data_IF_417681663913
#
_entry.id   IF_417681663913
#
_cell.length_a   1.000
_cell.length_b   1.000
_cell.length_c   1.000
_cell.angle_alpha   90.00
_cell.angle_beta   90.00
_cell.angle_gamma   90.00
#
_symmetry.space_group_name_H-M   'P 1'
#
loop_
_entity.id
_entity.type
_entity.pdbx_description
1 polymer ?
#
# COMPACT_ATOMS: atom_id res chain seq x y z
N UNK A 1 17.65 74.48 -71.58
CA UNK A 1 17.50 74.85 -70.09
C UNK A 1 16.29 74.13 -69.28
N UNK A 2 16.29 73.69 -67.95
CA UNK A 2 15.72 73.55 -66.90
C UNK A 2 14.66 72.18 -67.42
N UNK A 3 14.66 71.11 -65.95
CA UNK A 3 14.08 70.09 -65.90
C UNK A 3 13.04 70.73 -65.10
N UNK A 4 11.65 69.75 -65.57
CA UNK A 4 11.08 69.50 -64.33
C UNK A 4 9.69 68.30 -65.30
N UNK A 5 9.80 67.30 -64.83
CA UNK A 5 9.41 66.48 -63.22
C UNK A 5 8.21 66.45 -63.27
N UNK A 6 7.32 65.10 -63.18
CA UNK A 6 6.51 64.57 -61.98
C UNK A 6 6.15 62.74 -62.02
N UNK A 7 6.74 62.56 -61.03
CA UNK A 7 6.43 61.04 -60.82
C UNK A 7 4.58 61.30 -60.70
N UNK A 8 4.30 59.96 -61.18
CA UNK A 8 2.86 59.72 -60.38
C UNK A 8 2.59 58.38 -60.99
N UNK A 9 2.99 56.85 -61.08
CA UNK A 9 2.13 55.78 -60.71
C UNK A 9 2.63 54.89 -59.37
N UNK A 10 2.81 55.12 -58.82
CA UNK A 10 2.97 54.53 -57.48
C UNK A 10 1.88 54.45 -56.24
N UNK A 11 0.68 54.29 -56.50
CA UNK A 11 -0.36 54.01 -55.85
C UNK A 11 -0.87 52.75 -55.76
N UNK A 12 -1.09 51.85 -56.78
CA UNK A 12 -1.72 50.33 -56.26
C UNK A 12 -0.49 49.36 -56.18
N UNK A 13 0.56 49.61 -56.57
CA UNK A 13 1.69 48.61 -56.31
C UNK A 13 1.79 48.43 -54.86
N UNK A 14 1.95 49.65 -54.45
CA UNK A 14 2.19 49.17 -52.88
C UNK A 14 0.85 48.82 -52.01
N UNK A 15 -0.27 48.81 -52.50
CA UNK A 15 -1.71 48.47 -51.47
C UNK A 15 -1.66 47.06 -52.28
N UNK A 16 -1.11 46.49 -53.34
CA UNK A 16 -0.88 45.08 -53.70
C UNK A 16 0.08 44.24 -52.39
N UNK A 17 1.15 45.17 -52.38
CA UNK A 17 1.93 44.43 -51.79
C UNK A 17 1.81 44.42 -50.17
N UNK A 18 0.88 45.39 -49.63
CA UNK A 18 0.70 45.39 -48.45
C UNK A 18 -0.45 44.59 -48.18
N UNK A 19 -1.38 44.07 -48.78
CA UNK A 19 -2.59 43.17 -48.97
C UNK A 19 -1.87 41.68 -48.67
N UNK A 20 -0.58 41.73 -49.67
CA UNK A 20 0.05 40.07 -49.11
C UNK A 20 1.30 39.85 -48.27
N UNK A 21 1.60 41.24 -47.84
CA UNK A 21 1.88 40.91 -46.31
C UNK A 21 1.41 40.54 -45.08
N UNK A 22 -0.48 41.74 -45.50
CA UNK A 22 -1.34 41.12 -44.34
C UNK A 22 -1.61 39.54 -44.26
N UNK A 23 -1.68 38.92 -45.36
CA UNK A 23 -2.14 37.45 -45.82
C UNK A 23 -0.65 36.29 -45.41
N UNK A 24 0.70 37.40 -45.52
CA UNK A 24 1.62 36.30 -44.80
C UNK A 24 1.78 35.97 -43.21
N UNK A 25 1.36 37.35 -42.69
CA UNK A 25 1.30 37.51 -41.08
C UNK A 25 -0.46 36.34 -40.25
N UNK A 26 -1.46 36.61 -41.59
CA UNK A 26 -2.79 36.09 -40.76
C UNK A 26 -2.21 34.17 -40.86
N UNK A 27 -1.37 34.07 -41.95
CA UNK A 27 -1.23 32.27 -42.11
C UNK A 27 0.16 32.55 -40.61
N UNK A 28 0.58 33.74 -40.85
CA UNK A 28 1.61 32.94 -39.64
C UNK A 28 0.97 32.68 -38.31
N UNK A 29 0.15 33.78 -37.95
CA UNK A 29 -0.64 33.94 -36.70
C UNK A 29 -1.24 32.53 -36.74
N UNK A 30 -2.34 32.14 -37.40
CA UNK A 30 -2.93 31.08 -37.75
C UNK A 30 -1.86 29.72 -36.64
N UNK A 31 -0.61 29.59 -37.47
CA UNK A 31 0.55 28.34 -36.95
C UNK A 31 0.89 28.53 -35.87
N UNK A 32 1.40 29.75 -35.70
CA UNK A 32 1.25 30.13 -33.92
C UNK A 32 0.68 29.68 -32.76
N UNK A 33 -0.78 30.46 -33.45
CA UNK A 33 -2.22 29.80 -32.55
C UNK A 33 -2.32 28.38 -32.53
N UNK A 34 -1.98 27.57 -33.71
CA UNK A 34 -2.47 26.47 -33.27
C UNK A 34 -1.24 25.59 -32.57
N UNK A 35 0.02 26.13 -33.10
CA UNK A 35 1.07 25.29 -31.75
C UNK A 35 0.65 25.30 -30.48
N UNK A 36 0.46 26.78 -29.98
CA UNK A 36 0.05 27.30 -28.94
C UNK A 36 -0.87 26.24 -27.97
N UNK A 37 -2.05 26.26 -29.11
CA UNK A 37 -3.47 25.22 -28.67
C UNK A 37 -2.47 24.05 -28.48
N UNK A 38 -2.01 23.14 -29.21
CA UNK A 38 -1.32 22.02 -28.82
C UNK A 38 -0.83 21.61 -27.55
N UNK A 39 -0.11 22.83 -27.60
CA UNK A 39 0.51 22.96 -26.31
C UNK A 39 0.21 23.08 -25.00
N UNK A 40 -1.07 23.71 -24.90
CA UNK A 40 -2.15 23.82 -24.15
C UNK A 40 -2.69 22.66 -23.74
N UNK A 41 -3.46 21.97 -24.99
CA UNK A 41 -3.85 20.65 -24.74
C UNK A 41 -3.03 19.92 -24.04
N UNK A 42 -2.57 19.57 -24.66
CA UNK A 42 -1.14 18.47 -23.87
C UNK A 42 -0.99 18.47 -21.93
N UNK A 43 -0.78 19.87 -22.19
CA UNK A 43 -0.28 20.03 -20.09
C UNK A 43 -2.04 20.03 -20.33
N UNK A 44 -2.85 20.39 -20.28
CA UNK A 44 -4.10 20.70 -19.77
C UNK A 44 -4.38 19.02 -19.61
N UNK A 45 -4.43 18.11 -20.18
CA UNK A 45 -4.28 16.77 -20.49
C UNK A 45 -3.90 15.94 -19.59
N UNK A 46 -2.29 16.30 -19.53
CA UNK A 46 -1.62 15.54 -18.52
C UNK A 46 -2.12 15.91 -17.06
N UNK A 47 -2.22 17.22 -16.83
CA UNK A 47 -2.79 17.60 -15.48
C UNK A 47 -4.05 16.97 -15.00
N UNK A 48 -4.54 16.91 -16.07
CA UNK A 48 -6.19 16.13 -15.52
C UNK A 48 -5.54 14.74 -15.48
N UNK A 49 -4.86 13.95 -15.86
CA UNK A 49 -4.80 12.50 -16.34
C UNK A 49 -3.99 12.93 -14.12
N UNK A 50 -3.17 13.04 -14.11
CA UNK A 50 -2.09 13.76 -12.90
C UNK A 50 -3.02 13.64 -11.29
N UNK A 51 -4.22 14.51 -11.56
CA UNK A 51 -5.29 15.06 -10.78
C UNK A 51 -6.10 13.88 -10.77
N UNK A 52 -6.54 12.95 -11.59
CA UNK A 52 -7.38 12.25 -11.20
C UNK A 52 -6.52 11.00 -10.38
N UNK A 53 -5.12 10.62 -10.47
CA UNK A 53 -4.20 9.74 -9.98
C UNK A 53 -4.38 9.99 -8.62
N UNK A 54 -4.18 11.19 -8.61
CA UNK A 54 -3.75 11.89 -7.18
C UNK A 54 -5.01 11.88 -6.34
N UNK A 55 -5.97 12.18 -6.86
CA UNK A 55 -7.83 11.95 -6.26
C UNK A 55 -7.75 10.81 -5.95
N UNK A 56 -7.34 9.81 -6.80
CA UNK A 56 -7.69 7.94 -6.35
C UNK A 56 -6.88 8.23 -5.51
N UNK A 57 -5.41 8.15 -5.46
CA UNK A 57 -4.49 7.82 -4.35
C UNK A 57 -4.64 8.72 -3.05
N UNK A 58 -4.90 10.04 -2.54
CA UNK A 58 -5.83 10.56 -1.90
C UNK A 58 -6.96 9.71 -1.36
N UNK A 59 -7.50 9.58 -2.03
CA UNK A 59 -8.92 8.73 -1.81
C UNK A 59 -8.61 7.07 -1.08
N UNK A 60 -7.67 6.84 -1.55
CA UNK A 60 -7.19 5.32 -0.61
C UNK A 60 -6.48 5.39 0.88
N UNK A 61 -5.67 6.26 0.46
CA UNK A 61 -4.26 7.03 1.71
C UNK A 61 -5.63 7.17 2.56
N UNK A 62 -6.97 8.33 3.01
CA UNK A 62 -7.89 8.39 3.81
C UNK A 62 -8.88 7.52 3.98
N UNK A 63 -9.28 6.60 3.01
CA UNK A 63 -10.55 5.06 3.21
C UNK A 63 -9.96 4.08 3.70
N UNK A 64 -9.06 3.68 3.21
CA UNK A 64 -8.24 2.14 3.61
C UNK A 64 -8.10 2.23 5.20
N UNK A 65 -8.46 1.20 5.72
CA UNK A 65 -8.33 0.69 6.84
C UNK A 65 -8.32 -0.37 7.39
N UNK A 66 -7.32 -1.22 7.63
CA UNK A 66 -7.23 -2.75 8.24
C UNK A 66 -8.04 -2.61 9.78
N UNK A 67 -9.11 -3.15 10.30
CA UNK A 67 -9.24 -2.88 11.72
C UNK A 67 -9.51 -4.34 12.33
N UNK A 68 -8.27 -4.80 13.63
CA UNK A 68 -8.50 -5.71 14.10
C UNK A 68 -9.77 -5.95 14.90
N UNK A 69 -10.39 -7.00 14.80
CA UNK A 69 -11.43 -7.61 15.74
C UNK A 69 -11.08 -8.43 16.87
N UNK A 70 -10.29 -8.95 16.69
CA UNK A 70 -10.09 -9.96 17.67
C UNK A 70 -8.55 -10.41 17.66
N UNK A 71 -7.79 -10.69 18.55
CA UNK A 71 -6.46 -11.06 18.95
C UNK A 71 -6.74 -12.22 19.90
N UNK A 72 -5.93 -13.47 19.66
CA UNK A 72 -5.38 -14.26 20.43
C UNK A 72 -3.99 -14.96 20.22
N UNK A 73 -3.59 -15.29 21.45
CA UNK A 73 -2.31 -15.56 21.55
C UNK A 73 -2.54 -17.08 21.29
N UNK A 74 -1.29 -17.41 21.03
CA UNK A 74 -0.94 -19.21 21.17
C UNK A 74 -0.02 -19.79 22.10
N UNK A 75 -0.20 -20.20 22.86
CA UNK A 75 0.52 -20.52 24.15
C UNK A 75 1.11 -21.54 23.89
N UNK A 76 2.31 -22.34 24.64
CA UNK A 76 2.65 -23.60 25.02
C UNK A 76 2.61 -23.79 26.15
N UNK A 77 1.85 -24.69 26.36
CA UNK A 77 1.17 -25.12 27.82
C UNK A 77 2.75 -25.73 28.63
N UNK A 78 3.86 -26.03 27.72
CA UNK A 78 4.59 -26.59 28.88
C UNK A 78 5.59 -25.56 29.36
N UNK A 79 5.66 -24.17 28.57
CA UNK A 79 6.83 -23.29 28.93
C UNK A 79 5.86 -22.03 29.62
N UNK A 80 4.34 -21.82 29.77
CA UNK A 80 3.65 -20.85 30.12
C UNK A 80 4.08 -19.82 29.39
N UNK A 81 3.91 -19.68 28.27
CA UNK A 81 4.67 -18.03 27.65
C UNK A 81 3.87 -18.20 25.89
N UNK A 82 3.33 -17.07 25.99
CA UNK A 82 2.55 -16.43 24.05
C UNK A 82 3.98 -16.73 23.30
N UNK A 83 3.95 -17.61 22.32
CA UNK A 83 4.52 -17.60 21.24
C UNK A 83 4.20 -17.13 19.85
N UNK A 84 3.11 -17.24 19.64
CA UNK A 84 2.48 -16.61 18.13
C UNK A 84 1.37 -15.60 18.51
N UNK A 85 0.71 -14.76 17.73
CA UNK A 85 0.01 -14.01 17.90
C UNK A 85 -1.03 -13.77 16.48
N UNK A 86 -2.36 -14.43 16.84
CA UNK A 86 -3.80 -14.60 15.68
C UNK A 86 -4.76 -13.36 15.76
N UNK A 87 -4.54 -12.50 15.11
CA UNK A 87 -5.32 -11.50 15.08
C UNK A 87 -6.34 -11.49 13.69
N UNK A 88 -7.11 -11.55 14.07
CA UNK A 88 -8.62 -11.68 13.44
C UNK A 88 -8.80 -9.94 12.61
N UNK A 89 -8.44 -9.80 11.35
CA UNK A 89 -8.32 -8.42 10.80
C UNK A 89 -9.53 -8.44 9.91
N UNK A 90 -10.52 -7.76 9.66
CA UNK A 90 -11.44 -6.96 8.38
C UNK A 90 -11.04 -5.70 7.77
N UNK A 91 -11.45 -5.69 6.50
CA UNK A 91 -11.29 -3.89 6.21
C UNK A 91 -12.29 -3.26 6.90
N UNK A 92 -12.15 -1.68 7.17
CA UNK A 92 -13.22 -0.72 7.72
C UNK A 92 -14.13 -0.60 5.77
N UNK A 93 -15.44 -0.32 6.84
CA UNK A 93 -16.53 0.31 5.36
C UNK A 93 -16.01 1.36 4.58
N UNK A 94 -15.73 1.22 3.35
CA UNK A 94 -14.91 2.21 2.10
C UNK A 94 -13.33 2.00 2.37
N UNK A 95 -12.85 0.92 2.75
CA UNK A 95 -11.73 0.78 2.19
C UNK A 95 -11.79 0.18 0.90
N UNK A 96 -10.80 0.24 0.37
CA UNK A 96 -10.52 -0.08 -1.41
C UNK A 96 -9.62 -1.59 -1.10
N UNK A 97 -9.21 -2.19 -1.82
CA UNK A 97 -8.78 -4.27 -1.75
C UNK A 97 -7.46 -3.64 -0.92
N UNK A 98 -6.76 -4.29 -0.29
CA UNK A 98 -5.94 -4.20 -0.17
C UNK A 98 -4.47 -5.73 0.09
N UNK A 99 -3.71 -5.61 -0.96
CA UNK A 99 -2.48 -6.87 -1.27
C UNK A 99 -1.89 -7.02 0.30
N UNK A 100 -1.76 -8.71 0.30
CA UNK A 100 -1.36 -8.90 1.13
C UNK A 100 0.08 -8.48 1.38
N UNK A 101 1.03 -8.87 0.68
CA UNK A 101 2.67 -8.16 0.21
C UNK A 101 2.43 -6.61 0.44
N UNK A 102 1.45 -6.08 0.90
CA UNK A 102 2.04 -4.55 0.62
C UNK A 102 1.30 -4.22 1.98
N UNK A 103 0.87 -5.32 2.73
CA UNK A 103 1.05 -4.68 4.47
C UNK A 103 2.28 -5.46 5.12
N UNK A 104 2.25 -4.29 5.99
CA UNK A 104 3.70 -4.61 6.82
C UNK A 104 3.46 -4.66 8.37
N UNK A 105 3.97 -4.94 9.19
CA UNK A 105 3.58 -5.48 10.73
C UNK A 105 4.61 -4.87 11.42
N UNK A 106 4.64 -4.03 12.61
CA UNK A 106 5.56 -3.50 13.86
C UNK A 106 4.87 -4.48 14.92
N UNK A 107 6.28 -5.07 15.24
CA UNK A 107 5.87 -5.77 17.35
C UNK A 107 7.18 -5.17 17.73
N UNK A 108 6.42 -5.13 18.87
CA UNK A 108 7.38 -3.88 20.10
C UNK A 108 6.53 -4.76 21.38
N UNK A 109 7.82 -5.40 21.98
CA UNK A 109 7.60 -5.47 23.99
C UNK A 109 8.71 -5.35 24.92
N UNK A 110 8.35 -4.34 25.55
CA UNK A 110 9.63 -3.62 26.41
C UNK A 110 10.58 -3.22 25.70
N UNK A 111 11.94 -3.49 25.29
CA UNK A 111 12.69 -3.44 24.82
C UNK A 111 13.16 -4.08 23.60
N UNK A 112 12.55 -5.45 23.20
CA UNK A 112 12.06 -5.82 21.98
C UNK A 112 11.51 -5.00 20.53
N UNK A 113 11.84 -5.09 19.94
CA UNK A 113 11.69 -3.88 18.56
C UNK A 113 11.86 -4.89 17.50
N UNK A 114 10.40 -5.07 16.93
CA UNK A 114 10.97 -6.01 15.41
C UNK A 114 9.71 -5.19 14.56
N UNK A 115 10.43 -4.78 13.17
CA UNK A 115 9.77 -3.91 12.03
C UNK A 115 10.06 -4.52 10.78
N UNK A 116 9.34 -4.09 9.81
CA UNK A 116 9.22 -4.44 8.75
C UNK A 116 8.70 -5.80 8.17
N UNK A 117 7.86 -6.77 9.43
CA UNK A 117 7.41 -7.90 9.77
C UNK A 117 6.43 -7.74 7.68
N UNK A 118 6.70 -8.70 7.05
CA UNK A 118 6.27 -9.05 5.62
C UNK A 118 5.26 -10.27 5.56
N UNK A 119 4.20 -10.29 4.74
CA UNK A 119 4.08 -11.28 4.38
C UNK A 119 4.85 -12.22 3.96
N UNK A 120 4.44 -13.88 3.72
CA UNK A 120 5.21 -14.78 3.68
C UNK A 120 3.90 -15.75 2.26
N UNK A 121 3.43 -16.37 3.08
CA UNK A 121 2.24 -17.07 2.66
C UNK A 121 0.99 -17.29 3.73
N UNK A 122 -0.18 -18.08 2.43
CA UNK A 122 -1.20 -18.15 2.91
C UNK A 122 -1.59 -19.99 4.06
N UNK A 123 -1.80 -19.50 5.07
CA UNK A 123 -1.97 -20.98 5.34
C UNK A 123 -3.22 -21.82 4.90
N UNK A 124 -3.08 -22.87 5.21
CA UNK A 124 -4.46 -23.70 4.93
C UNK A 124 -5.43 -23.79 5.72
N UNK A 125 -6.64 -23.25 6.13
CA UNK A 125 -8.04 -23.33 7.04
C UNK A 125 -7.82 -24.68 8.33
N UNK A 126 -7.11 -25.61 7.35
CA UNK A 126 -7.08 -27.05 8.95
C UNK A 126 -5.68 -27.43 8.78
N UNK A 127 -4.78 -26.27 9.14
CA UNK A 127 -3.43 -26.02 9.03
C UNK A 127 -3.50 -25.54 10.80
N UNK A 128 -3.17 -26.33 11.69
CA UNK A 128 -3.42 -26.56 13.32
C UNK A 128 -2.00 -25.39 12.97
N UNK A 129 -2.05 -23.93 14.20
CA UNK A 129 -1.21 -23.71 14.72
C UNK A 129 -0.33 -24.07 16.03
N UNK A 130 0.80 -24.62 15.83
CA UNK A 130 1.59 -25.34 16.10
C UNK A 130 2.94 -24.68 16.47
N UNK A 131 3.40 -24.59 17.75
CA UNK A 131 4.47 -24.47 18.38
C UNK A 131 5.94 -24.91 16.92
N UNK A 132 5.33 -26.34 16.48
CA UNK A 132 6.39 -27.12 15.33
C UNK A 132 5.76 -26.53 14.01
N UNK A 133 4.82 -25.38 13.90
CA UNK A 133 4.76 -24.63 12.91
C UNK A 133 5.40 -23.71 12.48
N UNK A 134 6.11 -23.30 13.81
CA UNK A 134 7.57 -22.29 13.40
C UNK A 134 8.74 -23.30 12.68
N UNK A 135 7.91 -24.20 12.13
CA UNK A 135 8.65 -25.04 11.28
C UNK A 135 8.38 -24.20 10.17
N UNK A 136 9.78 -23.41 9.39
CA UNK A 136 10.78 -23.65 8.09
C UNK A 136 9.43 -24.50 7.71
N UNK A 137 8.68 -24.33 7.08
CA UNK A 137 7.63 -25.24 6.28
C UNK A 137 7.81 -25.84 5.60
N UNK A 138 8.70 -27.05 6.18
CA UNK A 138 9.46 -28.40 5.43
C UNK A 138 9.62 -29.21 6.02
N UNK A 139 8.73 -30.62 6.43
CA UNK A 139 9.35 -31.58 6.38
C UNK A 139 9.53 -32.06 4.94
N UNK A 140 10.85 -32.09 4.93
CA UNK A 140 11.53 -32.51 3.88
C UNK A 140 12.25 -31.75 2.31
N UNK A 141 12.21 -30.39 2.33
CA UNK A 141 12.61 -29.94 1.60
C UNK A 141 13.85 -28.60 1.90
N UNK A 142 14.85 -28.36 1.19
CA UNK A 142 15.84 -26.91 1.45
C UNK A 142 15.27 -26.03 1.22
N UNK A 143 14.51 -25.27 2.50
CA UNK A 143 13.70 -23.81 2.48
C UNK A 143 14.92 -23.11 3.19
N UNK A 144 15.46 -21.85 2.24
CA UNK A 144 16.36 -21.00 3.12
C UNK A 144 15.36 -20.44 4.17
N UNK A 145 15.52 -20.65 5.59
CA UNK A 145 15.20 -19.99 6.55
C UNK A 145 15.74 -18.67 6.52
N UNK A 146 15.08 -17.86 5.93
CA UNK A 146 15.37 -16.21 5.81
C UNK A 146 14.95 -16.20 7.21
N UNK A 147 16.08 -16.11 7.76
CA UNK A 147 16.28 -15.62 9.27
C UNK A 147 15.10 -14.28 10.12
N UNK A 148 14.02 -14.03 9.88
CA UNK A 148 13.42 -13.01 9.31
C UNK A 148 11.87 -12.87 9.98
N UNK A 149 11.54 -12.18 10.66
CA UNK A 149 10.32 -12.43 11.12
C UNK A 149 9.14 -12.22 10.02
N UNK A 150 8.34 -12.98 10.09
CA UNK A 150 7.76 -12.73 8.68
C UNK A 150 6.08 -13.33 9.21
N UNK A 151 5.01 -13.05 8.34
CA UNK A 151 3.43 -13.48 9.39
C UNK A 151 3.07 -14.24 8.03
N UNK A 152 2.00 -14.64 8.01
CA UNK A 152 0.88 -15.14 7.46
C UNK A 152 -0.30 -15.24 7.56
N UNK A 153 -1.35 -15.25 6.10
CA UNK A 153 -2.60 -15.46 6.58
C UNK A 153 -3.22 -16.71 6.48
N UNK A 154 -4.24 -16.78 7.25
CA UNK A 154 -5.68 -17.99 7.08
C UNK A 154 -6.72 -16.85 6.87
N UNK A 155 -7.22 -17.38 5.82
CA UNK A 155 -8.45 -17.08 5.17
C UNK A 155 -9.85 -18.21 5.71
N UNK A 156 -10.81 -17.23 6.83
CA UNK A 156 -11.51 -18.14 7.33
C UNK A 156 -12.79 -18.36 6.47
N UNK A 157 -12.56 -17.62 5.22
CA UNK A 157 -13.82 -18.73 3.85
C UNK A 157 -12.87 -18.00 2.96
N UNK A 158 -12.54 -19.54 2.36
CA UNK A 158 -11.51 -19.35 0.85
C UNK A 158 -12.39 -19.18 0.00
N UNK A 159 -12.10 -17.99 -1.09
CA UNK A 159 -13.20 -17.79 -1.95
C UNK A 159 -12.06 -17.98 -3.34
N UNK A 160 -10.63 -18.45 -3.18
CA UNK A 160 -9.70 -18.73 -4.34
C UNK A 160 -8.79 -19.61 -4.06
N UNK A 161 -8.21 -20.36 -3.97
CA UNK A 161 -6.59 -21.40 -3.67
C UNK A 161 -5.46 -19.77 -3.44
N UNK A 162 -5.16 -19.07 -4.75
CA UNK A 162 -4.50 -18.10 -5.10
C UNK A 162 -4.92 -16.87 -4.48
N UNK A 163 -5.89 -16.66 -3.43
CA UNK A 163 -6.39 -15.11 -3.06
C UNK A 163 -4.62 -14.64 -2.40
N UNK A 164 -4.52 -13.30 -3.14
CA UNK A 164 -3.44 -12.65 -2.68
C UNK A 164 -4.29 -10.73 -2.36
N UNK A 165 -5.19 -10.77 -1.43
CA UNK A 165 -5.88 -9.42 -2.07
C UNK A 165 -6.89 -10.05 -0.72
N UNK A 166 -7.10 -9.17 0.24
CA UNK A 166 -7.93 -8.77 1.12
C UNK A 166 -9.11 -7.63 0.24
N UNK A 167 -10.23 -8.47 0.30
CA UNK A 167 -11.62 -7.34 -0.12
C UNK A 167 -12.40 -7.02 0.82
N UNK A 168 -12.98 -6.01 0.24
CA UNK A 168 -13.90 -5.21 1.71
C UNK A 168 -15.41 -6.55 1.72
N UNK A 169 -15.55 -6.79 2.82
CA UNK A 169 -16.23 -8.22 3.46
C UNK A 169 -15.87 -9.50 3.87
N UNK A 170 -14.63 -9.49 3.69
CA UNK A 170 -13.56 -10.90 4.01
C UNK A 170 -12.85 -10.61 5.72
N UNK A 171 -12.60 -11.78 5.57
CA UNK A 171 -12.32 -12.04 7.34
C UNK A 171 -11.36 -12.22 6.77
N UNK A 172 -9.74 -12.46 7.33
CA UNK A 172 -8.96 -12.98 7.15
C UNK A 172 -8.02 -13.17 8.84
N UNK A 173 -7.45 -14.28 9.12
CA UNK A 173 -6.41 -14.39 10.37
C UNK A 173 -5.10 -13.78 10.21
N UNK A 174 -4.66 -12.63 10.50
CA UNK A 174 -2.87 -12.42 10.44
C UNK A 174 -2.46 -13.62 11.60
N UNK A 175 -1.60 -14.28 11.13
CA UNK A 175 -0.66 -15.10 11.95
C UNK A 175 0.80 -15.21 11.74
N UNK A 176 0.79 -14.06 13.10
CA UNK A 176 2.53 -14.15 13.12
C UNK A 176 3.46 -14.55 15.01
N UNK A 177 4.46 -14.94 14.39
CA UNK A 177 5.18 -16.24 15.25
C UNK A 177 6.28 -15.57 16.25
N UNK A 178 6.75 -15.16 17.26
CA UNK A 178 7.20 -13.32 18.39
C UNK A 178 8.33 -14.01 17.63
N UNK A 179 9.16 -13.65 16.81
CA UNK A 179 10.57 -13.97 16.40
C UNK A 179 10.96 -12.09 15.78
N UNK A 180 12.59 -12.37 15.74
CA UNK A 180 13.23 -11.12 15.53
C UNK A 180 13.84 -11.17 13.89
N UNK A 181 14.11 -10.42 13.53
CA UNK A 181 15.08 -10.23 12.12
C UNK A 181 16.25 -11.01 11.78
N UNK A 182 16.64 -12.38 13.27
CA UNK A 182 17.47 -12.94 13.16
C UNK A 182 17.37 -14.02 13.27
N UNK A 183 15.50 -14.74 13.70
CA UNK A 183 15.46 -16.11 13.62
C UNK A 183 15.24 -15.94 15.35
N UNK A 184 15.80 -15.11 16.11
CA UNK A 184 15.86 -15.27 17.77
C UNK A 184 14.28 -15.37 18.29
N UNK A 185 13.34 -16.03 18.74
CA UNK A 185 11.97 -15.90 19.23
C UNK A 185 12.59 -15.53 20.75
N UNK A 186 11.18 -14.49 21.01
CA UNK A 186 11.26 -13.55 21.87
C UNK A 186 9.69 -13.46 22.15
N UNK A 187 9.14 -15.10 22.81
CA UNK A 187 7.90 -15.46 23.62
C UNK A 187 7.84 -14.23 24.63
N UNK A 188 6.22 -13.92 24.65
CA UNK A 188 6.14 -13.17 25.52
C UNK A 188 5.73 -13.78 27.01
N UNK A 189 6.02 -13.26 28.20
CA UNK A 189 6.03 -13.79 29.29
C UNK A 189 4.59 -13.54 29.96
N UNK A 190 4.35 -14.13 31.37
CA UNK A 190 3.32 -13.63 32.06
C UNK A 190 2.98 -12.21 32.10
N UNK A 191 2.17 -11.56 32.06
CA UNK A 191 1.96 -9.84 32.78
C UNK A 191 2.96 -8.97 31.60
N UNK A 192 3.90 -9.61 30.70
CA UNK A 192 4.15 -8.93 29.66
C UNK A 192 2.73 -8.27 28.25
N UNK A 193 3.27 -7.10 28.06
CA UNK A 193 2.97 -5.80 27.32
C UNK A 193 3.83 -5.57 25.90
N UNK A 194 2.56 -6.01 25.10
CA UNK A 194 3.04 -5.61 23.30
C UNK A 194 1.93 -5.03 22.77
N UNK A 195 3.09 -3.96 21.78
CA UNK A 195 2.32 -4.11 20.96
C UNK A 195 2.45 -3.79 19.48
N UNK A 196 1.27 -4.19 18.98
CA UNK A 196 1.27 -4.82 17.34
C UNK A 196 0.75 -3.29 16.83
N UNK A 197 1.40 -3.08 15.80
CA UNK A 197 0.86 -1.96 14.57
C UNK A 197 0.89 -2.74 13.20
N UNK A 198 -0.52 -2.22 12.66
CA UNK A 198 -0.84 -2.73 11.23
C UNK A 198 -0.77 -1.68 10.47
N UNK A 199 0.13 -1.87 9.19
CA UNK A 199 0.37 -0.59 8.18
C UNK A 199 0.10 -1.65 6.90
N UNK A 200 -1.36 -0.99 6.29
CA UNK A 200 -1.41 -1.18 4.79
C UNK A 200 -0.76 -0.35 4.27
N UNK A 201 0.17 -0.63 2.88
CA UNK A 201 0.76 0.62 2.12
C UNK A 201 0.21 1.94 1.72
N UNK A 202 -1.04 1.95 1.38
CA UNK A 202 -2.05 3.35 1.45
C UNK A 202 -2.94 2.88 2.22
N UNK A 203 -3.41 3.97 3.20
CA UNK A 203 -4.22 3.81 4.30
C UNK A 203 -3.66 3.99 5.61
N UNK A 204 -5.18 4.12 6.64
CA UNK A 204 -4.45 4.55 8.31
C UNK A 204 -3.72 3.18 8.77
N UNK A 205 -2.59 3.75 9.65
CA UNK A 205 -2.35 2.14 10.10
C UNK A 205 -2.94 2.17 11.35
N UNK A 206 -3.61 0.68 12.46
CA UNK A 206 -3.65 -0.02 13.25
C UNK A 206 -3.08 -0.27 14.00
N UNK A 207 -3.26 0.12 15.10
CA UNK A 207 -2.35 -0.37 16.59
C UNK A 207 -3.29 -0.63 17.47
N UNK A 208 -2.77 -2.03 18.31
CA UNK A 208 -3.16 -3.43 18.85
C UNK A 208 -1.85 -2.98 20.17
N UNK A 209 -2.78 -2.94 21.30
CA UNK A 209 -2.08 -3.05 22.61
C UNK A 209 -2.58 -3.58 23.47
N UNK A 210 -2.21 -4.76 23.84
CA UNK A 210 -2.66 -5.74 25.12
C UNK A 210 -1.45 -6.28 26.11
N UNK A 211 -2.25 -6.54 27.36
CA UNK A 211 -0.95 -7.35 28.22
C UNK A 211 -1.46 -8.53 28.25
N UNK A 212 -0.30 -9.67 28.57
CA UNK A 212 -0.52 -11.25 28.72
C UNK A 212 -1.06 -11.69 30.00
N UNK A 213 -2.05 -12.46 30.09
CA UNK A 213 -2.11 -12.82 31.28
C UNK A 213 -1.28 -13.18 32.55
N UNK A 214 -1.59 -12.90 33.83
CA UNK A 214 -0.68 -13.39 34.90
C UNK A 214 -0.54 -15.16 34.85
N UNK A 215 -1.31 -15.93 34.61
CA UNK A 215 -1.54 -17.34 34.33
C UNK A 215 -1.75 -17.68 32.67
N UNK A 216 -0.99 -18.07 32.26
CA UNK A 216 -0.87 -19.41 30.66
C UNK A 216 -1.19 -20.92 31.42
N UNK A 217 -2.58 -20.83 30.73
CA UNK A 217 -2.69 -22.27 31.22
C UNK A 217 -3.38 -23.00 30.42
N UNK A 218 -3.90 -21.92 29.57
CA UNK A 218 -4.54 -22.68 28.06
C UNK A 218 -3.45 -22.57 27.00
N UNK A 219 -3.37 -23.46 25.40
CA UNK A 219 -2.72 -23.09 24.58
C UNK A 219 -3.60 -22.04 23.27
N UNK A 220 -4.68 -21.75 23.77
CA UNK A 220 -5.33 -20.52 22.97
C UNK A 220 -5.66 -19.04 24.21
N UNK A 221 -5.19 -18.08 23.75
CA UNK A 221 -5.54 -16.76 25.45
C UNK A 221 -6.89 -16.04 24.58
N UNK A 222 -7.68 -15.91 24.58
CA UNK A 222 -8.58 -14.81 24.43
C UNK A 222 -8.32 -13.69 25.26
N UNK A 223 -8.82 -13.98 26.38
CA UNK A 223 -8.21 -12.50 27.66
C UNK A 223 -7.23 -12.36 27.93
N UNK A 224 -7.04 -11.12 27.16
CA UNK A 224 -5.96 -9.58 27.83
C UNK A 224 -6.04 -9.45 28.81
N UNK A 225 -5.61 -9.04 29.83
CA UNK A 225 -5.56 -7.99 30.58
C UNK A 225 -4.87 -6.46 30.13
#
# INVERSE_FOLDING_TARGET
MKIWGKNRKSGKKNRAQVGIGTLIIFIAMILVAAVAAGVLLKTSGSLQQKATVTGEQAQKEVSTNIKVTNVVGYADASSHQVKALILTCQLASGSGDVKYDDIVLTYQEGNNYVSGISYNSTLSLSASITSATHQDAASGSNQNDTDQAQFYIRELKVKSPDNTVLEPNEIIEIVYWIEKNDGTDIPLDPDDQFVLTIQPKAGQTTTVKKTAPSVINQQYITEWG
#
